data_IF_211837760084
#
_entry.id   IF_211837760084
#
_cell.length_a   1.000
_cell.length_b   1.000
_cell.length_c   1.000
_cell.angle_alpha   90.00
_cell.angle_beta   90.00
_cell.angle_gamma   90.00
#
_symmetry.space_group_name_H-M   'P 1'
#
loop_
_entity.id
_entity.type
_entity.pdbx_description
1 polymer ?
#
# COMPACT_ATOMS: atom_id res chain seq x y z
N UNK A 1 -18.44 5.56 -0.87
CA UNK A 1 -17.83 5.55 -1.87
C UNK A 1 -16.87 4.68 -2.17
N UNK A 2 -16.47 4.00 -3.27
CA UNK A 2 -15.19 3.24 -3.47
C UNK A 2 -14.23 4.54 -4.17
N UNK A 3 -13.21 4.66 -3.33
CA UNK A 3 -12.05 5.56 -3.57
C UNK A 3 -11.13 4.99 -4.65
N UNK A 4 -11.41 4.16 -5.57
CA UNK A 4 -10.17 4.38 -6.90
C UNK A 4 -11.20 4.04 -8.06
N UNK A 5 -12.73 3.56 -7.92
CA UNK A 5 -13.32 3.56 -8.95
C UNK A 5 -14.51 4.68 -9.03
N UNK A 6 -14.78 4.93 -7.70
CA UNK A 6 -15.95 6.50 -7.74
C UNK A 6 -17.28 6.07 -7.65
N UNK A 7 -17.36 4.64 -7.75
CA UNK A 7 -18.71 3.80 -7.40
C UNK A 7 -19.65 3.86 -6.45
N UNK A 8 -20.66 4.49 -6.20
CA UNK A 8 -21.28 3.67 -5.36
C UNK A 8 -21.48 2.56 -4.51
N UNK A 9 -21.22 2.49 -3.41
CA UNK A 9 -21.20 1.13 -2.59
C UNK A 9 -22.64 1.31 -2.47
N UNK A 10 -23.56 0.21 -2.48
CA UNK A 10 -24.82 -0.12 -1.93
C UNK A 10 -25.05 0.17 -0.64
N UNK A 11 -25.99 0.74 0.00
CA UNK A 11 -25.88 0.88 1.27
C UNK A 11 -26.52 -0.17 2.16
N UNK A 12 -27.19 -1.26 0.96
CA UNK A 12 -27.87 -2.30 1.59
C UNK A 12 -27.07 -3.87 0.83
N UNK A 13 -25.96 -3.54 1.26
CA UNK A 13 -24.98 -5.01 0.46
C UNK A 13 -25.79 -5.97 0.16
N UNK A 14 -27.00 -6.04 0.13
CA UNK A 14 -28.02 -7.15 0.65
C UNK A 14 -27.99 -8.05 -0.69
N UNK A 15 -27.55 -7.54 -1.85
CA UNK A 15 -27.46 -8.71 -3.10
C UNK A 15 -25.62 -9.30 -3.17
N UNK A 16 -25.34 -8.86 -3.46
CA UNK A 16 -23.32 -9.03 -3.41
C UNK A 16 -22.07 -8.20 -2.85
N UNK A 17 -22.84 -8.32 -1.62
CA UNK A 17 -21.32 -8.30 -0.58
C UNK A 17 -20.21 -9.12 -0.43
N UNK A 18 -20.29 -9.94 -1.47
CA UNK A 18 -19.06 -10.19 -2.20
C UNK A 18 -18.81 -9.74 -3.38
N UNK A 19 -18.70 -9.11 -3.89
CA UNK A 19 -18.09 -8.27 -4.42
C UNK A 19 -17.31 -7.26 -4.38
N UNK A 20 -17.53 -6.90 -2.68
CA UNK A 20 -16.70 -5.98 -1.90
C UNK A 20 -15.74 -6.46 -0.64
N UNK A 21 -14.65 -5.99 -0.44
CA UNK A 21 -13.91 -6.06 0.34
C UNK A 21 -13.02 -4.86 1.20
N UNK A 22 -12.54 -5.36 2.73
CA UNK A 22 -12.06 -4.01 3.21
C UNK A 22 -10.49 -4.58 2.90
N UNK A 23 -9.98 -3.61 1.89
CA UNK A 23 -8.71 -3.02 1.67
C UNK A 23 -8.06 -2.20 2.51
N UNK A 24 -6.28 -2.29 2.44
CA UNK A 24 -5.39 -2.22 3.17
C UNK A 24 -4.96 -1.06 1.95
N UNK A 25 -5.26 0.65 1.96
CA UNK A 25 -5.09 1.53 1.26
C UNK A 25 -2.92 1.36 0.55
N UNK A 26 -2.42 1.43 1.55
CA UNK A 26 -0.87 1.16 1.86
C UNK A 26 -0.75 -0.14 2.15
N UNK A 27 -0.41 -1.40 0.81
CA UNK A 27 -0.59 -2.55 1.48
C UNK A 27 0.17 -3.42 2.55
N UNK A 28 0.12 -4.40 3.39
CA UNK A 28 0.58 -5.12 4.70
C UNK A 28 2.14 -5.27 3.83
N UNK A 29 2.12 -5.60 2.27
CA UNK A 29 3.47 -5.85 2.20
C UNK A 29 4.18 -5.21 1.66
N UNK A 30 4.10 -3.64 1.96
CA UNK A 30 5.03 -2.71 1.69
C UNK A 30 5.55 -2.31 2.99
N UNK A 31 4.54 -2.51 3.77
CA UNK A 31 5.03 -1.96 5.07
C UNK A 31 6.20 -3.25 6.00
N UNK A 32 5.64 -4.43 5.44
CA UNK A 32 6.78 -5.35 5.54
C UNK A 32 8.22 -5.45 4.50
N UNK A 33 8.14 -4.58 3.43
CA UNK A 33 9.29 -4.38 2.76
C UNK A 33 10.41 -3.14 3.89
N UNK A 34 9.48 -2.48 4.14
CA UNK A 34 9.75 -1.23 4.61
C UNK A 34 10.93 -1.93 5.59
N UNK A 35 10.19 -2.64 7.04
CA UNK A 35 10.90 -3.25 8.13
C UNK A 35 11.65 -3.91 7.76
N UNK A 36 11.67 -4.65 6.41
CA UNK A 36 13.01 -6.01 6.38
C UNK A 36 13.63 -5.08 5.50
N UNK A 37 14.09 -3.82 5.49
CA UNK A 37 14.95 -2.78 4.77
C UNK A 37 14.95 -1.83 6.06
N UNK A 38 15.03 -2.25 6.85
CA UNK A 38 14.65 -1.10 7.81
C UNK A 38 16.32 -1.84 8.69
N UNK A 39 17.57 -1.12 9.00
CA UNK A 39 18.43 -1.79 9.75
C UNK A 39 18.03 -1.90 11.31
N UNK A 40 17.90 -2.70 11.62
CA UNK A 40 16.82 -2.39 13.23
C UNK A 40 17.61 -3.59 13.70
N UNK A 41 17.48 -3.52 15.23
CA UNK A 41 18.13 -4.86 16.05
C UNK A 41 16.50 -5.28 16.11
N UNK A 42 16.62 -6.72 16.59
CA UNK A 42 16.19 -7.80 16.82
C UNK A 42 14.55 -6.90 17.51
N UNK A 43 14.84 -6.59 18.54
CA UNK A 43 13.85 -6.56 19.48
C UNK A 43 13.31 -4.75 19.32
N UNK A 44 13.60 -3.72 18.46
CA UNK A 44 13.63 -3.13 17.86
C UNK A 44 12.44 -2.94 16.58
N UNK A 45 12.87 -4.38 15.90
CA UNK A 45 12.23 -4.69 15.01
C UNK A 45 10.82 -5.58 15.41
N UNK A 46 10.60 -6.01 16.32
CA UNK A 46 9.34 -6.37 16.98
C UNK A 46 8.30 -5.30 17.26
N UNK A 47 9.03 -4.67 18.39
CA UNK A 47 8.61 -3.33 18.60
C UNK A 47 8.00 -2.51 17.53
N UNK A 48 8.33 -2.01 16.05
CA UNK A 48 8.21 -1.67 15.56
C UNK A 48 7.15 -2.60 14.58
N UNK A 49 7.09 -3.88 14.08
CA UNK A 49 5.97 -4.82 13.55
C UNK A 49 4.62 -4.56 14.68
N UNK A 50 4.72 -4.58 15.86
CA UNK A 50 3.69 -4.51 16.93
C UNK A 50 3.10 -2.70 16.24
N UNK A 51 3.49 -2.17 16.68
CA UNK A 51 3.39 -0.44 16.66
C UNK A 51 2.35 -0.37 15.42
N UNK A 52 3.92 -1.10 14.07
CA UNK A 52 2.64 -1.03 12.70
C UNK A 52 1.52 -1.98 12.62
N UNK A 53 1.05 -2.88 13.65
CA UNK A 53 0.33 -3.27 13.17
C UNK A 53 -1.27 -2.74 13.95
N UNK A 54 -0.90 -2.16 14.89
CA UNK A 54 -2.04 -1.48 15.86
C UNK A 54 -2.05 -0.09 16.06
N UNK A 55 -0.86 0.42 15.09
CA UNK A 55 -1.17 2.31 14.98
C UNK A 55 -1.31 2.81 13.72
N UNK A 56 -0.71 2.31 12.95
CA UNK A 56 -1.20 2.65 11.42
C UNK A 56 -1.33 1.74 10.62
N UNK A 57 -1.23 -0.08 10.42
CA UNK A 57 -1.78 -0.71 9.04
C UNK A 57 -3.15 -0.67 9.15
N UNK A 58 -3.58 -1.15 10.77
CA UNK A 58 -5.05 -1.19 10.89
C UNK A 58 -5.95 -0.52 11.29
N UNK A 59 -5.58 0.91 10.78
CA UNK A 59 -6.22 2.31 11.03
C UNK A 59 -7.10 2.34 9.94
N UNK A 60 -8.46 3.36 10.47
CA UNK A 60 -9.08 4.02 9.72
C UNK A 60 -8.82 4.41 8.61
N UNK A 61 -7.43 5.08 8.67
CA UNK A 61 -7.47 5.98 7.20
C UNK A 61 -6.80 5.21 6.87
N UNK A 62 -6.06 3.97 6.97
CA UNK A 62 -5.33 3.13 5.88
C UNK A 62 -6.46 2.05 5.35
N UNK A 63 -7.80 1.55 5.38
CA UNK A 63 -8.88 1.04 5.46
C UNK A 63 -9.63 1.68 4.39
N UNK A 64 -10.37 0.94 3.39
CA UNK A 64 -10.83 1.46 2.24
C UNK A 64 -11.92 0.24 1.95
N UNK A 65 -13.27 0.44 1.66
CA UNK A 65 -14.14 -0.70 1.48
C UNK A 65 -14.07 -0.16 -0.04
N UNK A 66 -13.39 -1.42 -0.60
CA UNK A 66 -13.28 -0.97 -2.33
C UNK A 66 -14.01 -2.76 -3.36
N UNK A 67 -13.81 -2.50 -4.06
CA UNK A 67 -14.08 -3.85 -5.38
C UNK A 67 -13.33 -4.77 -5.18
N UNK A 68 -13.52 -6.01 -4.74
CA UNK A 68 -12.94 -7.24 -4.81
C UNK A 68 -12.03 -7.39 -6.13
N UNK A 69 -12.02 -6.96 -7.31
CA UNK A 69 -11.50 -7.13 -8.34
C UNK A 69 -10.38 -6.23 -8.31
N UNK A 70 -10.57 -5.09 -8.11
CA UNK A 70 -10.08 -3.47 -8.10
C UNK A 70 -9.13 -3.97 -7.23
N UNK A 71 -9.29 -4.39 -6.08
CA UNK A 71 -8.11 -5.04 -4.79
C UNK A 71 -7.10 -5.96 -5.39
N UNK A 72 -7.60 -7.38 -5.82
CA UNK A 72 -7.17 -8.01 -6.75
C UNK A 72 -5.96 -7.52 -7.43
N UNK A 73 -6.03 -6.69 -8.31
CA UNK A 73 -5.71 -6.41 -9.40
C UNK A 73 -4.11 -4.88 -8.60
N UNK A 74 -4.87 -4.25 -7.76
CA UNK A 74 -3.83 -3.63 -7.10
C UNK A 74 -2.69 -4.06 -6.36
N UNK A 75 -3.37 -5.29 -5.45
CA UNK A 75 -2.61 -6.42 -4.56
C UNK A 75 -1.55 -7.04 -5.74
N UNK A 76 -2.02 -7.62 -6.71
CA UNK A 76 -0.95 -7.77 -7.90
C UNK A 76 -0.12 -7.00 -8.62
N UNK A 77 -0.16 -5.88 -8.64
CA UNK A 77 0.53 -4.85 -9.36
C UNK A 77 1.62 -4.18 -8.02
N UNK A 78 1.17 -4.27 -7.04
CA UNK A 78 2.02 -3.99 -5.70
C UNK A 78 3.16 -4.91 -5.26
N UNK A 79 2.52 -5.82 -5.43
CA UNK A 79 3.17 -7.17 -5.09
C UNK A 79 4.46 -7.52 -6.24
N UNK A 80 3.92 -7.46 -7.51
CA UNK A 80 5.22 -7.49 -8.93
C UNK A 80 6.40 -6.56 -8.53
N UNK A 81 5.92 -5.37 -8.33
CA UNK A 81 6.67 -3.84 -8.08
C UNK A 81 7.64 -4.38 -6.72
N UNK A 82 7.15 -4.61 -5.89
CA UNK A 82 7.68 -5.38 -4.49
C UNK A 82 8.97 -6.43 -4.87
N UNK A 83 8.29 -7.23 -5.46
CA UNK A 83 8.59 -8.65 -5.75
C UNK A 83 10.63 -8.70 -6.74
N UNK A 84 10.11 -8.10 -8.15
CA UNK A 84 11.29 -7.01 -9.01
C UNK A 84 12.46 -6.31 -8.33
N UNK A 85 11.81 -5.54 -7.61
CA UNK A 85 12.92 -4.69 -6.47
C UNK A 85 13.60 -5.17 -5.64
N UNK A 86 13.03 -6.49 -4.89
CA UNK A 86 13.58 -7.65 -3.84
C UNK A 86 14.57 -8.26 -4.95
N UNK A 87 14.58 -8.72 -6.18
CA UNK A 87 14.94 -9.57 -6.99
C UNK A 87 16.26 -8.78 -7.76
N UNK A 88 16.07 -7.45 -7.98
CA UNK A 88 16.68 -6.58 -9.07
C UNK A 88 16.67 -7.13 -10.11
N UNK A 89 15.24 -7.62 -10.71
CA UNK A 89 14.70 -7.57 -11.47
C UNK A 89 13.86 -6.51 -12.07
N UNK A 90 13.71 -5.56 -11.40
CA UNK A 90 13.17 -4.10 -12.02
C UNK A 90 13.52 -3.35 -13.25
N UNK A 91 12.70 -3.11 -13.99
CA UNK A 91 13.50 -2.67 -15.26
C UNK A 91 13.54 -1.12 -14.63
N UNK A 92 14.69 -0.30 -14.88
CA UNK A 92 15.05 0.67 -14.52
C UNK A 92 13.91 2.22 -14.85
N UNK A 93 12.64 1.96 -15.44
CA UNK A 93 12.20 3.05 -15.77
C UNK A 93 10.53 2.18 -15.03
N UNK A 94 10.43 1.17 -14.86
CA UNK A 94 9.05 0.68 -14.37
C UNK A 94 8.77 1.06 -13.01
N UNK A 95 7.15 1.76 -13.06
CA UNK A 95 7.11 2.27 -11.47
C UNK A 95 5.46 1.74 -11.35
N UNK A 96 5.21 2.17 -10.51
CA UNK A 96 4.18 1.12 -9.41
C UNK A 96 2.84 1.32 -10.55
N UNK A 97 2.59 2.57 -11.31
CA UNK A 97 2.09 2.81 -12.17
C UNK A 97 1.64 1.93 -13.60
N UNK A 98 3.13 1.38 -13.86
CA UNK A 98 3.23 0.44 -14.92
C UNK A 98 2.98 -1.14 -14.07
N UNK A 99 3.15 -1.38 -13.34
CA UNK A 99 2.61 -2.56 -12.91
C UNK A 99 1.51 -2.56 -12.52
N UNK A 100 0.59 -1.63 -11.56
CA UNK A 100 -0.67 -1.42 -11.95
C UNK A 100 -1.09 -1.39 -13.46
N UNK A 101 -1.17 -1.07 -14.12
CA UNK A 101 -1.70 -0.98 -15.32
C UNK A 101 -1.00 -2.38 -16.11
N UNK A 102 0.03 -3.19 -15.74
CA UNK A 102 -0.27 -4.43 -16.26
C UNK A 102 -0.68 -5.54 -15.77
N UNK A 103 -1.37 -5.18 -14.52
CA UNK A 103 -1.88 -6.02 -14.01
C UNK A 103 -3.37 -6.49 -14.42
N UNK A 104 -3.35 -7.67 -14.30
CA UNK A 104 -4.63 -8.32 -15.09
C UNK A 104 -5.00 -9.74 -14.08
N UNK A 105 -6.70 -9.99 -14.41
CA UNK A 105 -7.50 -11.20 -13.91
C UNK A 105 -8.05 -11.37 -14.56
N UNK A 106 -7.43 -12.16 -15.78
CA UNK A 106 -8.60 -12.97 -16.78
C UNK A 106 -8.56 -11.55 -17.72
N UNK A 107 -9.30 -11.09 -18.24
CA UNK A 107 -9.70 -10.42 -18.68
C UNK A 107 -10.33 -8.50 -18.27
N UNK A 108 -9.87 -8.72 -16.80
CA UNK A 108 -9.96 -7.55 -16.46
C UNK A 108 -8.72 -6.72 -16.01
N UNK A 109 -8.90 -5.14 -16.04
CA UNK A 109 -7.52 -4.60 -15.94
C UNK A 109 -8.13 -3.18 -15.61
N UNK A 110 -7.14 -2.75 -14.72
CA UNK A 110 -7.13 -1.32 -14.45
C UNK A 110 -6.87 -0.06 -15.34
N UNK A 111 -8.08 0.67 -15.45
CA UNK A 111 -7.84 1.75 -16.06
C UNK A 111 -6.84 2.73 -15.79
N UNK A 112 -6.38 3.60 -16.91
CA UNK A 112 -5.51 4.49 -16.34
C UNK A 112 -6.16 5.69 -15.13
N UNK A 113 -7.53 6.04 -14.98
CA UNK A 113 -7.84 6.44 -14.10
C UNK A 113 -8.06 5.84 -12.91
N UNK A 114 -8.39 4.98 -12.67
CA UNK A 114 -8.29 4.30 -11.58
C UNK A 114 -6.93 3.63 -11.08
N UNK A 115 -6.14 3.81 -11.74
CA UNK A 115 -4.67 3.52 -11.71
C UNK A 115 -4.26 4.90 -11.06
N UNK A 116 -4.52 5.86 -11.74
CA UNK A 116 -3.97 7.34 -11.30
C UNK A 116 -4.65 7.31 -9.33
N UNK A 117 -6.04 6.98 -9.87
CA UNK A 117 -6.85 6.87 -8.34
C UNK A 117 -6.17 6.43 -6.77
N UNK A 118 -5.52 5.09 -7.67
CA UNK A 118 -4.92 4.22 -6.45
C UNK A 118 -3.33 4.79 -5.94
N UNK A 119 -2.62 4.75 -7.08
CA UNK A 119 -1.31 6.20 -7.01
C UNK A 119 -1.48 7.21 -5.80
N UNK A 120 -2.77 7.90 -6.22
CA UNK A 120 -3.04 8.80 -4.96
C UNK A 120 -3.30 8.68 -3.84
N UNK A 121 -4.24 7.68 -3.37
CA UNK A 121 -4.44 7.04 -1.86
C UNK A 121 -3.50 6.28 -1.39
N UNK A 122 -2.54 5.99 -2.32
CA UNK A 122 -1.67 5.15 -1.91
C UNK A 122 -0.37 5.99 -1.27
N UNK A 123 -0.20 7.16 -1.83
CA UNK A 123 0.93 8.19 -1.43
C UNK A 123 0.15 9.11 0.03
N UNK A 124 -1.31 8.98 -0.52
CA UNK A 124 -1.57 9.68 1.14
C UNK A 124 -1.61 8.76 1.87
N UNK A 125 -1.70 7.78 2.52
CA UNK A 125 -1.79 6.69 3.39
C UNK A 125 0.04 6.18 3.78
N UNK A 126 0.46 6.28 2.75
CA UNK A 126 2.24 6.39 2.90
C UNK A 126 2.53 7.17 3.90
N UNK A 127 2.31 8.51 3.20
CA UNK A 127 2.65 9.73 3.51
C UNK A 127 2.14 9.79 5.20
N UNK A 128 1.03 9.58 5.38
CA UNK A 128 0.60 9.11 6.83
C UNK A 128 1.25 8.71 7.44
N UNK A 129 1.58 7.32 7.04
CA UNK A 129 2.38 6.28 8.06
C UNK A 129 3.79 7.40 8.38
N UNK A 130 4.12 7.74 7.51
CA UNK A 130 5.52 8.52 7.53
C UNK A 130 5.99 9.73 8.65
N UNK A 131 4.64 10.13 8.17
CA UNK A 131 4.23 11.12 9.52
C UNK A 131 4.06 10.74 10.95
N UNK A 132 3.28 9.88 10.66
CA UNK A 132 3.10 9.44 12.25
C UNK A 132 4.05 8.62 13.00
N UNK A 133 5.18 8.21 12.30
CA UNK A 133 6.62 7.79 12.83
C UNK A 133 7.31 9.35 12.85
N UNK A 134 7.32 9.99 12.28
CA UNK A 134 8.12 11.38 12.18
C UNK A 134 7.45 12.20 13.74
N UNK A 135 6.32 12.22 13.92
CA UNK A 135 5.24 12.23 15.15
C UNK A 135 6.04 12.00 16.28
N UNK A 136 6.93 10.73 16.42
CA UNK A 136 7.28 10.20 17.48
C UNK A 136 8.10 10.60 18.77
N UNK A 137 8.58 11.51 17.68
CA UNK A 137 10.08 11.77 18.37
C UNK A 137 11.73 11.33 18.07
N UNK A 138 12.40 11.84 18.27
CA UNK A 138 13.99 11.42 18.34
C UNK A 138 14.31 9.96 19.14
N UNK A 139 13.65 9.27 18.44
CA UNK A 139 13.81 7.53 18.62
C UNK A 139 14.57 6.98 16.88
N UNK A 140 15.67 6.39 16.87
CA UNK A 140 16.26 5.95 15.95
C UNK A 140 15.70 5.21 14.72
N UNK A 141 14.86 4.17 15.81
CA UNK A 141 13.82 2.65 15.24
C UNK A 141 13.15 3.83 14.35
N UNK A 142 12.28 5.05 14.63
CA UNK A 142 10.98 5.38 13.97
C UNK A 142 11.48 5.85 13.02
N UNK A 143 12.82 6.72 13.17
CA UNK A 143 13.01 7.99 12.11
C UNK A 143 13.51 6.89 10.88
N UNK A 144 14.85 5.77 11.00
CA UNK A 144 14.94 4.51 10.24
C UNK A 144 13.76 4.13 9.37
N UNK A 145 12.88 3.74 10.37
CA UNK A 145 11.50 3.16 9.91
C UNK A 145 10.30 4.22 8.82
N UNK A 146 11.00 5.67 9.39
CA UNK A 146 10.14 6.73 8.33
C UNK A 146 11.11 7.08 6.94
N UNK A 147 12.48 7.06 7.38
CA UNK A 147 13.40 7.19 5.95
C UNK A 147 12.78 5.89 4.65
N UNK A 148 12.66 4.72 5.40
CA UNK A 148 12.40 3.41 4.52
C UNK A 148 11.23 3.55 4.03
N UNK A 149 10.19 4.42 4.52
CA UNK A 149 8.82 4.93 3.98
C UNK A 149 9.23 5.71 2.86
N UNK A 150 10.07 6.64 3.26
CA UNK A 150 9.83 7.73 2.29
C UNK A 150 10.99 7.54 0.67
N UNK A 151 11.83 6.33 1.15
CA UNK A 151 12.35 5.72 -0.13
C UNK A 151 11.52 4.83 -0.83
N UNK A 152 10.40 4.07 -0.38
CA UNK A 152 9.33 3.51 -1.05
C UNK A 152 8.47 4.42 -1.23
N UNK A 153 8.21 5.64 -1.26
CA UNK A 153 7.30 6.31 -1.86
C UNK A 153 8.31 6.97 -3.27
N UNK A 154 9.26 7.29 -3.08
CA UNK A 154 10.18 7.83 -4.31
C UNK A 154 10.57 6.78 -4.90
N UNK A 155 10.63 5.10 -4.59
CA UNK A 155 11.36 4.59 -5.72
C UNK A 155 9.78 4.05 -6.70
N UNK A 156 7.88 3.52 -5.56
CA UNK A 156 6.81 3.33 -6.08
C UNK A 156 6.41 4.97 -7.04
N UNK A 157 7.74 6.36 -7.52
CA UNK A 157 7.34 7.28 -8.01
C UNK A 157 6.11 8.04 -7.79
N UNK A 158 5.65 7.72 -6.79
CA UNK A 158 4.48 8.67 -6.17
C UNK A 158 4.18 10.27 -5.56
#
# INVERSE_FOLDING_TARGET
MDPFTLTAIPIDLVGDVSAYELDHIFEKQCFAHVVARADLGKDDHNQIVDLLREEVVNVDENLSLTRKSVNQLKGRGVYGFLDDRATGHQSRDADLTSYLLNANNGDEKLSRKETGRICGEIKKSAKRAQLWFDDQGENRPFEVTAEEIQKLITDLKL
#
